data_IF_874514276927
#
_entry.id   IF_874514276927
#
_cell.length_a   1.000
_cell.length_b   1.000
_cell.length_c   1.000
_cell.angle_alpha   90.00
_cell.angle_beta   90.00
_cell.angle_gamma   90.00
#
_symmetry.space_group_name_H-M   'P 1'
#
loop_
_entity.id
_entity.type
_entity.pdbx_description
1 polymer ?
#
# COMPACT_ATOMS: atom_id res chain seq x y z
N UNK A 1 -26.99 -0.82 -10.29
CA UNK A 1 -25.98 -1.24 -10.89
C UNK A 1 -25.47 -2.77 -10.61
N UNK A 2 -25.38 -3.70 -11.66
CA UNK A 2 -24.77 -4.90 -11.35
C UNK A 2 -23.15 -4.16 -11.38
N UNK A 3 -22.44 -4.55 -10.30
CA UNK A 3 -21.28 -4.71 -9.89
C UNK A 3 -20.51 -5.66 -9.73
N UNK A 4 -18.88 -5.77 -10.97
CA UNK A 4 -18.07 -7.05 -10.94
C UNK A 4 -16.82 -6.48 -9.93
N UNK A 5 -16.59 -6.83 -8.86
CA UNK A 5 -16.18 -6.56 -8.11
C UNK A 5 -14.33 -7.16 -8.15
N UNK A 6 -12.76 -6.30 -7.86
CA UNK A 6 -12.02 -7.17 -8.23
C UNK A 6 -11.92 -7.71 -6.88
N UNK A 7 -10.82 -8.52 -6.36
CA UNK A 7 -10.52 -8.45 -4.55
C UNK A 7 -8.94 -8.65 -4.63
N UNK A 8 -8.41 -7.62 -3.69
CA UNK A 8 -7.24 -8.11 -3.68
C UNK A 8 -6.28 -7.80 -2.36
N UNK A 9 -5.44 -8.64 -2.07
CA UNK A 9 -5.94 -9.37 -0.58
C UNK A 9 -4.42 -10.08 -0.41
N UNK A 10 -3.50 -10.28 0.55
CA UNK A 10 -2.47 -11.75 0.71
C UNK A 10 -2.81 -12.68 0.76
N UNK A 11 -2.76 -13.56 -0.75
CA UNK A 11 -3.48 -14.94 -0.46
C UNK A 11 -2.85 -15.80 0.60
N UNK A 12 -1.47 -15.89 0.94
CA UNK A 12 -1.09 -16.56 1.96
C UNK A 12 -1.43 -16.98 3.51
N UNK A 13 -2.18 -15.42 3.81
CA UNK A 13 -2.01 -15.39 5.58
C UNK A 13 -3.65 -14.62 5.32
N UNK A 14 -4.30 -14.24 4.00
CA UNK A 14 -5.72 -13.94 4.46
C UNK A 14 -6.79 -14.44 4.15
N UNK A 15 -6.66 -15.53 3.35
CA UNK A 15 -7.71 -16.22 2.32
C UNK A 15 -8.63 -16.72 3.23
N UNK A 16 -8.78 -17.38 4.29
CA UNK A 16 -9.43 -17.26 5.42
C UNK A 16 -10.48 -16.18 5.52
N UNK A 17 -9.56 -15.27 6.38
CA UNK A 17 -10.50 -14.10 6.74
C UNK A 17 -11.47 -13.25 5.60
N UNK A 18 -10.71 -13.26 4.00
CA UNK A 18 -11.06 -12.94 2.89
C UNK A 18 -12.36 -13.53 2.52
N UNK A 19 -12.40 -14.54 2.76
CA UNK A 19 -14.06 -15.68 2.26
C UNK A 19 -14.80 -15.19 2.93
N UNK A 20 -14.69 -14.82 3.98
CA UNK A 20 -15.91 -14.23 4.55
C UNK A 20 -16.48 -12.98 4.19
N UNK A 21 -15.90 -12.15 3.80
CA UNK A 21 -16.20 -10.54 2.73
C UNK A 21 -16.69 -11.36 1.65
N UNK A 22 -15.89 -11.90 0.73
CA UNK A 22 -16.74 -12.63 -0.42
C UNK A 22 -17.58 -13.37 -0.68
N UNK A 23 -18.28 -13.85 0.85
CA UNK A 23 -19.29 -14.84 0.82
C UNK A 23 -20.05 -14.25 1.09
N UNK A 24 -19.85 -12.70 1.63
CA UNK A 24 -20.85 -11.68 2.41
C UNK A 24 -21.07 -10.94 1.02
N UNK A 25 -20.53 -11.19 0.02
CA UNK A 25 -20.61 -10.41 -1.77
C UNK A 25 -21.30 -10.80 -2.43
N UNK A 26 -21.03 -11.97 -2.55
CA UNK A 26 -21.74 -13.16 -3.62
C UNK A 26 -22.90 -13.30 -3.44
N UNK A 27 -23.38 -13.73 -1.72
CA UNK A 27 -24.50 -14.13 -1.61
C UNK A 27 -25.97 -12.78 -1.58
N UNK A 28 -25.22 -11.86 -2.12
CA UNK A 28 -26.64 -10.79 -2.93
C UNK A 28 -26.66 -10.51 -4.54
N UNK A 29 -28.12 -10.46 -4.84
CA UNK A 29 -28.33 -10.53 -6.56
C UNK A 29 -27.66 -9.67 -7.57
N UNK A 30 -27.41 -9.64 -8.23
CA UNK A 30 -26.48 -8.81 -9.52
C UNK A 30 -24.79 -8.32 -9.02
N UNK A 31 -24.41 -9.58 -8.21
CA UNK A 31 -22.67 -9.15 -7.70
C UNK A 31 -22.19 -10.38 -8.29
N UNK A 32 -20.62 -10.19 -8.98
CA UNK A 32 -19.70 -10.83 -8.96
C UNK A 32 -18.45 -10.38 -8.88
N UNK A 33 -17.66 -11.36 -8.12
CA UNK A 33 -16.40 -11.41 -7.26
C UNK A 33 -15.29 -11.47 -8.52
N UNK A 34 -14.37 -11.28 -8.87
CA UNK A 34 -13.13 -11.85 -9.51
C UNK A 34 -12.02 -11.60 -8.44
N UNK A 35 -10.47 -12.08 -8.79
CA UNK A 35 -9.23 -12.15 -7.99
C UNK A 35 -9.00 -13.14 -7.39
N UNK A 36 -10.54 -14.03 -7.49
CA UNK A 36 -9.81 -15.22 -6.42
C UNK A 36 -9.83 -16.27 -7.18
N UNK A 37 -8.45 -17.22 -6.67
CA UNK A 37 -8.35 -18.58 -7.28
C UNK A 37 -7.81 -19.38 -5.92
N UNK A 38 -7.66 -20.56 -5.85
CA UNK A 38 -7.55 -21.41 -5.07
C UNK A 38 -6.10 -21.17 -4.36
N UNK A 39 -5.51 -22.18 -3.00
CA UNK A 39 -4.53 -21.74 -3.11
C UNK A 39 -3.38 -22.71 -3.89
N UNK A 40 -3.87 -23.64 -4.65
CA UNK A 40 -3.52 -24.35 -4.85
C UNK A 40 -3.11 -23.97 -6.57
N UNK A 41 -4.12 -23.42 -7.00
CA UNK A 41 -4.31 -22.58 -8.09
C UNK A 41 -3.48 -21.46 -8.42
N UNK A 42 -3.02 -20.64 -7.11
CA UNK A 42 -2.45 -19.72 -7.07
C UNK A 42 -0.92 -20.32 -6.75
N UNK A 43 -0.55 -21.13 -6.49
CA UNK A 43 0.33 -21.87 -6.49
C UNK A 43 1.32 -21.99 -7.85
N UNK A 44 0.45 -22.54 -8.25
CA UNK A 44 0.54 -22.85 -10.16
C UNK A 44 0.82 -22.18 -10.46
N UNK A 45 -0.19 -20.55 -10.40
CA UNK A 45 0.36 -19.43 -11.33
C UNK A 45 1.73 -18.44 -10.99
N UNK A 46 1.78 -18.68 -9.63
CA UNK A 46 3.30 -18.23 -9.27
C UNK A 46 4.63 -19.24 -9.85
N UNK A 47 4.85 -20.24 -10.12
CA UNK A 47 5.60 -20.97 -10.90
C UNK A 47 5.76 -20.16 -11.91
N UNK A 48 4.58 -20.01 -13.27
CA UNK A 48 4.89 -19.71 -14.69
C UNK A 48 5.48 -18.49 -14.54
N UNK A 49 6.32 -17.48 -13.55
CA UNK A 49 6.91 -16.41 -13.70
C UNK A 49 6.01 -14.98 -13.42
N UNK A 50 6.55 -13.91 -13.54
CA UNK A 50 6.46 -12.69 -13.29
C UNK A 50 5.45 -12.07 -13.86
N UNK A 51 5.54 -12.23 -15.34
CA UNK A 51 4.67 -11.47 -16.31
C UNK A 51 3.41 -12.97 -16.83
N UNK A 52 3.72 -13.95 -16.78
CA UNK A 52 2.22 -14.59 -16.52
C UNK A 52 1.42 -14.45 -15.57
N UNK A 53 2.06 -13.56 -14.19
CA UNK A 53 1.03 -13.55 -13.00
C UNK A 53 0.01 -12.05 -13.46
N UNK A 54 1.19 -10.88 -14.05
CA UNK A 54 0.46 -10.04 -14.63
C UNK A 54 -0.88 -10.08 -15.41
N UNK A 55 -0.52 -11.12 -16.04
CA UNK A 55 -1.28 -10.99 -17.46
C UNK A 55 -2.84 -11.89 -16.46
N UNK A 56 -2.08 -12.91 -15.78
CA UNK A 56 -3.42 -13.84 -15.11
C UNK A 56 -4.50 -12.27 -14.42
N UNK A 57 -3.98 -11.54 -13.95
CA UNK A 57 -4.15 -10.50 -12.96
C UNK A 57 -5.26 -9.90 -13.66
N UNK A 58 -4.79 -9.04 -14.90
CA UNK A 58 -5.14 -8.16 -15.95
C UNK A 58 -6.09 -8.80 -16.35
N UNK A 59 -6.67 -10.15 -16.57
CA UNK A 59 -7.59 -10.65 -16.96
C UNK A 59 -8.70 -11.14 -15.93
N UNK A 60 -8.40 -11.00 -14.85
CA UNK A 60 -9.07 -11.12 -13.43
C UNK A 60 -9.54 -9.87 -13.66
N UNK A 61 -9.17 -8.81 -14.02
CA UNK A 61 -9.73 -7.82 -13.64
C UNK A 61 -10.76 -7.10 -14.64
N UNK A 62 -10.71 -8.00 -15.92
CA UNK A 62 -11.20 -7.65 -17.04
C UNK A 62 -12.85 -7.37 -16.71
N UNK A 63 -13.30 -6.79 -16.79
CA UNK A 63 -15.28 -6.19 -16.63
C UNK A 63 -15.36 -6.14 -15.31
N UNK A 64 -14.53 -5.74 -14.46
CA UNK A 64 -14.47 -5.53 -13.09
C UNK A 64 -14.62 -3.62 -13.05
N UNK A 65 -15.26 -3.14 -12.19
CA UNK A 65 -15.79 -1.50 -11.96
C UNK A 65 -15.03 -1.31 -10.77
N UNK A 66 -14.71 -2.01 -10.03
CA UNK A 66 -14.36 -1.65 -8.26
C UNK A 66 -13.37 -2.48 -7.96
N UNK A 67 -12.27 -2.35 -7.08
CA UNK A 67 -11.22 -3.06 -6.76
C UNK A 67 -11.58 -2.64 -5.00
N UNK A 68 -11.88 -4.41 -4.43
CA UNK A 68 -11.55 -4.23 -3.35
C UNK A 68 -10.22 -4.60 -2.39
N UNK A 69 -9.63 -3.93 -1.56
CA UNK A 69 -8.47 -4.25 -1.23
C UNK A 69 -8.67 -4.79 0.47
N UNK A 70 -8.45 -5.92 0.61
CA UNK A 70 -8.94 -6.45 1.82
C UNK A 70 -7.46 -6.33 2.88
N UNK A 71 -7.18 -5.77 3.49
CA UNK A 71 -5.98 -5.16 4.17
C UNK A 71 -6.26 -5.98 5.61
N UNK A 72 -5.66 -7.07 5.51
CA UNK A 72 -4.81 -7.49 6.46
C UNK A 72 -3.10 -7.33 7.57
N UNK A 73 -2.74 -8.12 8.20
CA UNK A 73 -1.74 -7.12 8.59
C UNK A 73 -0.16 -6.77 7.55
N UNK A 74 0.17 -7.33 6.79
CA UNK A 74 0.96 -7.86 5.93
C UNK A 74 0.52 -7.25 3.98
N UNK A 75 -0.55 -7.07 4.31
CA UNK A 75 -1.22 -6.72 2.85
C UNK A 75 -0.69 -5.64 1.99
N UNK A 76 0.13 -4.64 2.75
CA UNK A 76 0.06 -3.29 2.01
C UNK A 76 1.90 -3.66 1.49
N UNK A 77 2.47 -4.45 2.24
CA UNK A 77 4.06 -5.31 1.74
C UNK A 77 4.04 -5.80 0.72
N UNK A 78 2.60 -6.67 -0.06
CA UNK A 78 2.65 -7.62 -0.85
C UNK A 78 2.81 -6.97 -2.34
N UNK A 79 3.54 -7.42 -3.33
CA UNK A 79 4.01 -6.65 -4.64
C UNK A 79 2.86 -6.97 -5.34
N UNK A 80 1.85 -8.11 -5.82
CA UNK A 80 1.14 -8.30 -6.58
C UNK A 80 -0.24 -7.48 -5.72
N UNK A 81 -0.03 -7.26 -4.64
CA UNK A 81 -1.25 -6.11 -4.47
C UNK A 81 -1.14 -4.83 -4.71
N UNK A 82 0.41 -4.08 -4.68
CA UNK A 82 0.92 -2.97 -5.12
C UNK A 82 0.68 -2.59 -6.75
N UNK A 83 0.55 -4.15 -7.35
CA UNK A 83 0.38 -3.83 -8.74
C UNK A 83 -1.37 -3.43 -8.98
N UNK A 84 -1.80 -5.01 -8.56
CA UNK A 84 -3.13 -4.58 -8.07
C UNK A 84 -3.74 -3.87 -8.61
N UNK A 85 -3.61 -2.54 -7.34
CA UNK A 85 -3.68 -0.94 -6.89
C UNK A 85 -3.29 0.07 -8.22
N UNK A 86 -2.36 -0.08 -8.46
CA UNK A 86 -1.69 0.68 -9.83
C UNK A 86 -2.70 0.42 -11.14
N UNK A 87 -2.66 -1.09 -11.37
CA UNK A 87 -3.63 -1.35 -12.27
C UNK A 87 -4.70 -1.08 -12.53
N UNK A 88 -5.62 -1.16 -11.10
CA UNK A 88 -6.86 -0.32 -11.12
C UNK A 88 -7.39 0.92 -11.39
N UNK A 89 -6.37 1.97 -10.74
CA UNK A 89 -6.67 2.98 -10.85
C UNK A 89 -6.22 3.46 -12.57
N UNK A 90 -5.22 2.66 -13.56
CA UNK A 90 -5.30 3.06 -15.01
C UNK A 90 -6.49 2.97 -15.48
N UNK A 91 -6.92 1.73 -15.28
CA UNK A 91 -8.10 1.42 -15.73
C UNK A 91 -9.20 2.45 -15.17
N UNK A 92 -9.55 2.77 -14.41
CA UNK A 92 -10.07 3.60 -14.15
C UNK A 92 -11.60 3.16 -13.01
N UNK A 93 -10.85 1.93 -12.20
CA UNK A 93 -11.81 0.95 -11.27
C UNK A 93 -12.00 2.00 -9.87
N UNK A 94 -12.70 1.97 -9.31
CA UNK A 94 -12.82 2.25 -7.87
C UNK A 94 -12.34 1.27 -6.87
N UNK A 95 -11.30 2.45 -6.33
CA UNK A 95 -10.79 1.62 -4.88
C UNK A 95 -11.78 1.75 -3.90
N UNK A 96 -11.96 0.47 -3.09
CA UNK A 96 -12.17 0.40 -1.46
C UNK A 96 -11.17 -0.29 -0.72
N UNK A 97 -10.76 0.05 0.54
CA UNK A 97 -10.10 -0.21 1.10
C UNK A 97 -11.06 -1.06 2.48
N UNK A 98 -10.66 -2.21 2.59
CA UNK A 98 -11.68 -2.80 3.61
C UNK A 98 -10.67 -3.43 5.11
N UNK A 99 -10.61 -3.16 6.01
CA UNK A 99 -9.55 -3.62 7.20
C UNK A 99 -10.42 -4.84 7.42
N UNK A 100 -10.01 -6.17 7.61
CA UNK A 100 -10.30 -7.35 7.91
C UNK A 100 -9.65 -8.12 8.96
N UNK A 101 -8.48 -7.71 9.52
CA UNK A 101 -7.88 -8.38 10.92
C UNK A 101 -8.65 -8.94 12.19
N UNK A 102 -9.66 -7.79 11.83
CA UNK A 102 -11.00 -8.30 13.25
C UNK A 102 -11.72 -9.93 13.10
N UNK A 103 -10.97 -9.65 11.76
CA UNK A 103 -12.20 -11.59 11.45
C UNK A 103 -11.03 -12.49 11.72
N UNK A 104 -11.68 -13.52 11.74
CA UNK A 104 -11.42 -15.08 12.29
C UNK A 104 -10.67 -15.73 11.21
N UNK A 105 -9.50 -16.48 11.14
CA UNK A 105 -8.65 -16.97 10.60
C UNK A 105 -9.57 -18.67 11.07
N UNK A 106 -8.69 -19.56 10.76
CA UNK A 106 -9.46 -21.34 10.47
C UNK A 106 -9.03 -21.21 11.85
N UNK A 107 -8.04 -21.10 12.86
CA UNK A 107 -7.73 -21.24 14.12
C UNK A 107 -8.68 -20.16 15.09
N UNK A 108 -9.51 -19.97 14.59
CA UNK A 108 -10.51 -19.08 15.52
C UNK A 108 -10.08 -17.59 15.51
N UNK A 109 -8.81 -17.25 15.45
CA UNK A 109 -8.16 -16.46 15.69
C UNK A 109 -7.77 -14.69 14.86
N UNK A 110 -8.01 -13.50 15.45
CA UNK A 110 -7.70 -12.37 15.06
C UNK A 110 -6.45 -12.35 14.30
N UNK A 111 -6.18 -10.97 13.92
CA UNK A 111 -4.50 -10.17 13.70
C UNK A 111 -4.40 -9.11 14.07
N UNK A 112 -3.15 -8.55 13.90
CA UNK A 112 -2.76 -7.27 14.41
C UNK A 112 -3.38 -5.91 12.84
N UNK A 113 -3.83 -4.90 13.22
CA UNK A 113 -4.03 -4.07 12.37
C UNK A 113 -3.18 -3.53 11.08
N UNK A 114 -3.07 -4.29 9.81
CA UNK A 114 -1.97 -3.38 9.13
C UNK A 114 -2.30 -2.54 8.23
N UNK A 115 -0.92 -1.58 8.19
CA UNK A 115 -1.13 -0.25 7.08
C UNK A 115 -2.07 -0.11 6.04
N UNK A 116 -2.77 1.09 5.98
CA UNK A 116 -3.28 0.85 4.44
C UNK A 116 -2.27 1.20 3.60
N UNK A 117 -2.30 0.23 2.65
CA UNK A 117 -1.86 0.11 1.05
C UNK A 117 -2.22 1.97 0.42
N UNK A 118 -3.44 2.46 0.58
CA UNK A 118 -3.53 3.44 -0.27
C UNK A 118 -2.98 4.69 0.14
N UNK A 119 -2.39 4.63 1.37
CA UNK A 119 -1.30 5.74 1.88
C UNK A 119 0.00 5.63 1.05
N UNK A 120 0.21 4.73 0.59
CA UNK A 120 1.30 5.09 -0.15
C UNK A 120 1.14 5.15 -1.89
N UNK A 121 0.15 5.38 -1.94
CA UNK A 121 0.22 5.73 -3.43
C UNK A 121 -0.31 7.05 -3.94
N UNK A 122 -0.03 8.07 -4.72
CA UNK A 122 -0.74 9.41 -5.08
C UNK A 122 -0.87 9.41 -6.86
N UNK A 123 -1.71 10.26 -7.17
CA UNK A 123 -2.10 10.53 -8.80
C UNK A 123 -1.89 12.48 -8.63
N UNK A 124 -1.33 12.72 -10.07
CA UNK A 124 -0.91 13.84 -10.05
C UNK A 124 -1.59 14.63 -11.24
N UNK A 125 -2.09 15.78 -10.99
CA UNK A 125 -2.09 16.61 -12.07
C UNK A 125 -2.02 18.54 -11.85
N UNK A 126 -1.78 18.98 -13.05
CA UNK A 126 -1.47 20.36 -13.18
C UNK A 126 -0.40 20.60 -11.57
N UNK A 127 0.69 19.99 -10.99
CA UNK A 127 0.94 19.91 -9.97
C UNK A 127 0.24 19.83 -8.49
N UNK A 128 -0.98 19.51 -8.68
CA UNK A 128 -1.95 18.89 -7.33
C UNK A 128 -1.68 17.74 -7.34
N UNK A 129 -1.09 17.11 -6.35
CA UNK A 129 -0.86 15.63 -5.38
C UNK A 129 -2.09 15.23 -4.77
N UNK A 130 -2.59 14.11 -5.17
CA UNK A 130 -3.24 13.68 -4.32
C UNK A 130 -3.43 12.32 -3.69
N UNK A 131 -2.98 11.55 -2.45
CA UNK A 131 -3.07 10.63 -2.03
C UNK A 131 -3.99 9.35 -2.11
N UNK A 132 -4.06 8.32 -2.86
CA UNK A 132 -5.31 7.64 -2.96
C UNK A 132 -6.05 7.60 -1.82
N UNK A 133 -5.71 7.44 -0.80
CA UNK A 133 -6.69 7.11 0.80
C UNK A 133 -7.10 9.03 0.99
N UNK A 134 -6.87 9.89 0.69
CA UNK A 134 -7.46 11.06 0.54
C UNK A 134 -9.27 11.09 -0.55
N UNK A 135 -8.84 10.19 -1.25
CA UNK A 135 -10.13 9.77 -2.90
C UNK A 135 -11.05 8.55 -2.55
N UNK A 136 -9.93 7.51 -1.92
CA UNK A 136 -10.82 6.69 -1.91
C UNK A 136 -11.11 5.83 -0.59
N UNK A 137 -12.76 5.50 0.01
CA UNK A 137 -12.76 5.38 1.21
C UNK A 137 -12.16 4.09 2.03
N UNK A 138 -12.25 3.86 3.37
CA UNK A 138 -10.96 2.98 3.61
C UNK A 138 -12.28 2.87 5.30
N UNK A 139 -13.02 1.64 4.84
CA UNK A 139 -13.73 0.86 6.41
C UNK A 139 -13.05 -0.34 7.25
N UNK A 140 -13.27 -0.70 8.33
CA UNK A 140 -13.44 -1.96 9.31
C UNK A 140 -14.52 -2.70 8.97
N UNK A 141 -14.17 -3.95 8.67
CA UNK A 141 -15.04 -4.67 7.95
C UNK A 141 -15.82 -4.82 9.35
N UNK A 142 -15.63 -5.41 11.02
CA UNK A 142 -16.67 -5.81 11.93
C UNK A 142 -17.05 -4.25 12.81
N UNK A 143 -16.08 -3.40 12.14
CA UNK A 143 -16.25 -2.10 13.35
C UNK A 143 -17.49 -1.45 12.40
N UNK A 144 -17.65 -1.21 11.14
CA UNK A 144 -18.30 -0.22 10.35
C UNK A 144 -19.35 -1.10 9.57
N UNK A 145 -20.30 -2.63 9.98
CA UNK A 145 -21.02 -3.63 9.79
C UNK A 145 -20.74 -3.82 8.58
N UNK A 146 -20.19 -4.13 7.68
CA UNK A 146 -19.49 -4.74 6.41
C UNK A 146 -20.61 -5.31 5.78
N UNK A 147 -20.64 -6.49 6.85
CA UNK A 147 -21.71 -7.21 6.04
C UNK A 147 -23.28 -7.08 5.32
N UNK A 148 -23.66 -5.77 5.70
CA UNK A 148 -24.78 -5.31 5.47
C UNK A 148 -24.27 -3.78 4.24
N UNK A 149 -23.38 -3.23 4.82
CA UNK A 149 -22.38 -1.66 4.68
C UNK A 149 -21.53 -2.02 2.78
N UNK A 150 -21.39 -3.31 2.67
CA UNK A 150 -20.21 -3.71 1.50
C UNK A 150 -20.39 -3.13 0.18
N UNK A 151 -22.03 -3.58 -0.05
CA UNK A 151 -22.65 -2.68 -1.33
C UNK A 151 -22.69 -1.06 -1.64
N UNK A 152 -22.31 -0.51 -0.20
CA UNK A 152 -22.79 0.86 -0.48
C UNK A 152 -21.34 1.52 -0.12
N UNK A 153 -20.27 0.65 0.26
CA UNK A 153 -18.78 0.76 0.33
C UNK A 153 -18.11 0.64 -0.94
N UNK A 154 -18.69 -0.27 -1.90
CA UNK A 154 -18.20 -0.54 -3.42
C UNK A 154 -19.24 0.66 -4.54
N UNK A 155 -20.40 0.93 -3.81
CA UNK A 155 -20.92 2.21 -5.16
C UNK A 155 -20.02 3.55 -4.85
N UNK A 156 -19.39 3.35 -3.44
CA UNK A 156 -19.14 4.90 -2.82
C UNK A 156 -17.77 4.83 -4.42
N UNK A 157 -16.83 3.83 -3.35
CA UNK A 157 -15.28 3.50 -4.52
C UNK A 157 -15.80 3.88 -6.08
N UNK A 158 -16.60 3.37 -6.32
CA UNK A 158 -17.09 3.56 -7.95
C UNK A 158 -17.01 4.92 -8.82
N UNK A 159 -18.22 5.45 -7.39
CA UNK A 159 -18.06 6.66 -7.59
C UNK A 159 -17.30 7.96 -7.28
N UNK A 160 -16.14 7.67 -6.40
CA UNK A 160 -15.25 8.76 -6.45
C UNK A 160 -13.87 8.29 -7.37
N UNK A 161 -13.87 7.16 -8.25
CA UNK A 161 -13.28 7.17 -8.81
C UNK A 161 -13.84 7.84 -10.81
N UNK A 162 -14.92 8.06 -10.40
CA UNK A 162 -15.51 8.96 -11.84
C UNK A 162 -14.74 10.62 -11.92
N UNK A 163 -14.42 10.78 -10.50
CA UNK A 163 -14.24 12.06 -9.85
C UNK A 163 -12.24 12.15 -10.65
N UNK A 164 -12.28 10.95 -10.83
CA UNK A 164 -10.46 11.30 -11.57
C UNK A 164 -10.42 11.66 -13.01
N UNK A 165 -9.72 12.44 -13.06
CA UNK A 165 -9.10 12.66 -14.67
C UNK A 165 -8.06 11.31 -15.47
N UNK A 166 -8.52 11.76 -16.72
CA UNK A 166 -7.56 10.20 -17.56
C UNK A 166 -6.13 10.63 -17.04
N UNK A 167 -5.63 11.85 -16.89
CA UNK A 167 -3.95 12.30 -16.27
C UNK A 167 -3.48 11.52 -14.98
N UNK A 168 -4.83 12.09 -14.10
CA UNK A 168 -4.49 11.70 -12.58
C UNK A 168 -4.55 9.85 -12.97
N UNK A 169 -5.10 9.11 -13.67
CA UNK A 169 -5.46 7.87 -13.79
C UNK A 169 -4.08 7.26 -14.39
N UNK A 170 -3.40 8.34 -14.91
CA UNK A 170 -2.05 7.66 -15.45
C UNK A 170 -0.72 7.92 -15.35
N UNK A 171 -1.28 9.54 -14.20
CA UNK A 171 -0.17 9.48 -13.33
C UNK A 171 0.57 9.07 -12.08
N UNK A 172 -0.40 7.99 -11.56
CA UNK A 172 -0.59 6.49 -10.36
C UNK A 172 0.92 6.44 -10.00
N UNK A 173 1.30 6.93 -8.45
CA UNK A 173 2.76 6.23 -8.53
C UNK A 173 2.92 5.98 -6.94
N UNK A 174 3.91 5.25 -6.77
CA UNK A 174 4.11 4.89 -5.63
C UNK A 174 4.45 6.51 -4.53
N UNK A 175 3.95 6.89 -3.77
CA UNK A 175 5.13 7.58 -3.12
C UNK A 175 6.72 7.08 -2.37
N UNK A 176 7.39 7.92 -2.82
CA UNK A 176 8.69 7.18 -2.67
C UNK A 176 8.89 7.81 -1.27
N UNK A 177 9.15 6.84 -0.17
CA UNK A 177 9.54 7.05 1.16
C UNK A 177 10.92 7.68 1.27
N UNK A 178 10.86 9.06 1.76
CA UNK A 178 12.09 9.74 1.67
C UNK A 178 13.05 9.00 2.05
N UNK A 179 12.86 8.12 3.18
CA UNK A 179 13.89 6.77 3.91
C UNK A 179 14.54 6.14 2.90
N UNK A 180 13.63 5.64 1.81
CA UNK A 180 14.07 4.32 0.50
C UNK A 180 15.29 4.82 -0.14
N UNK A 181 15.15 6.09 -0.65
CA UNK A 181 15.77 6.96 -1.48
C UNK A 181 17.41 7.92 -0.92
N UNK A 182 16.90 7.65 0.59
CA UNK A 182 18.61 8.20 1.37
C UNK A 182 19.57 7.01 1.89
N UNK A 183 20.29 6.78 1.42
CA UNK A 183 21.50 6.27 1.31
C UNK A 183 22.53 7.06 2.04
N UNK A 184 22.38 7.86 3.21
CA UNK A 184 22.92 8.54 3.89
C UNK A 184 24.28 7.76 3.92
N UNK A 185 25.04 8.21 3.04
CA UNK A 185 26.83 8.02 3.67
C UNK A 185 27.15 9.07 4.69
N UNK A 186 28.16 8.19 5.40
CA UNK A 186 28.36 8.83 6.81
C UNK A 186 28.70 10.87 6.40
N UNK A 187 29.35 11.25 5.36
CA UNK A 187 29.44 12.43 5.21
C UNK A 187 28.05 13.36 5.28
N UNK A 188 27.02 12.69 4.53
CA UNK A 188 25.65 13.28 4.25
C UNK A 188 25.37 13.69 5.98
N UNK A 189 25.41 12.20 6.87
CA UNK A 189 24.63 12.36 8.41
C UNK A 189 25.51 13.46 9.04
N UNK A 190 27.08 13.87 8.46
CA UNK A 190 27.48 14.68 9.36
C UNK A 190 26.91 16.31 8.79
N UNK A 191 27.05 16.04 7.81
CA UNK A 191 26.26 17.34 7.19
C UNK A 191 25.21 18.00 7.33
N UNK A 192 23.57 17.14 7.45
CA UNK A 192 22.38 17.18 8.11
C UNK A 192 22.87 17.54 9.77
N UNK A 193 23.65 16.54 10.32
CA UNK A 193 24.14 17.11 11.54
C UNK A 193 24.36 18.88 12.14
N UNK A 194 25.78 19.36 11.11
CA UNK A 194 26.36 20.08 11.46
C UNK A 194 25.32 20.82 10.88
N UNK A 195 24.61 21.37 9.76
CA UNK A 195 23.09 21.95 9.73
C UNK A 195 22.22 22.08 10.61
N UNK A 196 21.81 21.44 11.51
CA UNK A 196 20.82 21.19 12.32
C UNK A 196 21.68 21.97 13.57
N UNK A 197 22.98 21.65 13.99
CA UNK A 197 23.46 22.63 14.96
C UNK A 197 23.52 24.01 14.85
N UNK A 198 23.75 24.15 13.57
CA UNK A 198 24.12 25.81 13.26
C UNK A 198 22.73 26.05 13.65
N UNK A 199 21.50 25.20 13.02
CA UNK A 199 20.44 26.18 13.13
C UNK A 199 19.66 26.14 14.49
N UNK A 200 20.26 25.32 15.74
CA UNK A 200 20.22 25.34 17.17
C UNK A 200 20.71 26.65 17.63
N UNK A 201 22.04 26.79 17.36
CA UNK A 201 22.57 28.09 17.76
C UNK A 201 22.19 29.17 16.89
N UNK A 202 21.59 29.36 15.77
CA UNK A 202 21.01 30.52 15.68
C UNK A 202 19.51 30.88 16.03
N UNK A 203 19.10 29.54 16.63
CA UNK A 203 17.66 30.01 17.66
C UNK A 203 17.54 30.00 19.16
N UNK A 204 18.96 29.78 19.98
CA UNK A 204 19.22 29.62 20.83
C UNK A 204 20.85 30.23 21.63
N UNK A 205 20.43 30.41 22.76
CA UNK A 205 22.11 30.90 23.57
C UNK A 205 22.57 29.87 23.91
N UNK A 206 22.72 28.50 23.17
CA UNK A 206 23.01 27.89 22.93
C UNK A 206 24.31 27.21 22.35
N UNK A 207 25.60 27.81 22.62
CA UNK A 207 26.96 27.22 22.25
C UNK A 207 27.29 25.92 22.29
N UNK A 208 26.88 24.86 21.12
CA UNK A 208 27.18 23.58 20.90
C UNK A 208 28.29 23.14 20.44
N UNK A 209 28.71 23.80 19.53
CA UNK A 209 30.09 23.83 18.71
C UNK A 209 31.55 23.46 19.82
N UNK A 210 31.20 24.78 20.76
CA UNK A 210 32.32 24.49 21.84
C UNK A 210 32.73 23.13 22.22
N UNK A 211 31.37 22.34 22.66
CA UNK A 211 31.98 20.83 23.33
C UNK A 211 31.84 19.83 22.86
N UNK A 212 31.90 19.90 21.07
CA UNK A 212 32.08 18.92 20.68
C UNK A 212 33.43 18.54 20.11
N UNK A 213 34.36 17.47 20.81
CA UNK A 213 36.00 17.07 20.40
C UNK A 213 35.69 16.58 19.29
N UNK A 214 35.52 17.28 18.03
CA UNK A 214 36.01 16.74 16.50
C UNK A 214 37.27 16.06 16.80
N UNK A 215 38.38 15.67 17.56
CA UNK A 215 39.05 14.69 17.53
C UNK A 215 39.06 13.08 17.72
N UNK A 216 37.87 12.90 17.87
CA UNK A 216 37.58 11.59 18.27
C UNK A 216 36.52 10.95 16.80
N UNK A 217 36.45 11.74 16.01
CA UNK A 217 36.24 11.22 14.67
C UNK A 217 37.02 10.85 13.48
N UNK A 218 38.20 11.52 13.47
CA UNK A 218 39.33 11.25 12.52
C UNK A 218 39.60 9.62 12.60
N UNK A 219 39.50 9.37 13.96
CA UNK A 219 39.90 8.16 13.93
C UNK A 219 39.23 6.50 13.44
N UNK A 220 38.27 6.61 12.58
CA UNK A 220 37.79 5.76 12.55
C UNK A 220 37.71 5.39 10.81
N UNK A 221 38.87 6.29 10.07
CA UNK A 221 38.94 6.60 8.80
C UNK A 221 40.20 6.36 8.37
N UNK A 222 40.82 5.92 9.06
CA UNK A 222 42.40 5.76 8.73
C UNK A 222 43.28 4.46 9.04
N UNK A 223 43.06 3.36 9.14
CA UNK A 223 43.19 1.95 9.17
C UNK A 223 43.22 1.16 8.09
N UNK A 224 43.55 1.91 6.44
CA UNK A 224 43.06 1.10 5.49
C UNK A 224 44.12 1.62 4.63
N UNK A 225 45.33 0.87 5.66
CA UNK A 225 46.66 0.67 4.38
C UNK A 225 47.82 0.00 5.31
N UNK A 226 47.67 -1.17 5.47
CA UNK A 226 49.23 -2.11 6.65
C UNK A 226 48.38 -3.56 5.72
N UNK A 227 49.10 -4.36 4.96
CA UNK A 227 49.47 -5.60 4.56
C UNK A 227 49.92 -5.65 3.04
N UNK A 228 51.10 -6.17 2.64
CA UNK A 228 51.23 -6.42 1.49
C UNK A 228 49.99 -8.13 0.92
#
# INVERSE_FOLDING_TARGET
>A
MVRRVFFSFHYGRDVWRVNQVRNSWVAKENREAAGFIDAAEWEEVKREGEDTIKDWIDEQMHGTSVTAVLIGNETADRDWVRYEIKKSIKRGNGIVGIKVHSLKDKEGSTDFSGSNPLKKFVVEEDGDVKTLSSIFPTYHWKRDNGRENIGNWVEEAAQASEQLSGVQRRSVRRRESIAEGLNFDVGAVIVLGILIVIFIEKYTDIDILENIDLSQFQQATGDDNMFP
#
